data_IF_972188653598
#
_entry.id   IF_972188653598
#
_cell.length_a   1.000
_cell.length_b   1.000
_cell.length_c   1.000
_cell.angle_alpha   90.00
_cell.angle_beta   90.00
_cell.angle_gamma   90.00
#
_symmetry.space_group_name_H-M   'P 1'
#
loop_
_entity.id
_entity.type
_entity.pdbx_description
1 polymer ?
#
# COMPACT_ATOMS: atom_id res chain seq x y z
N UNK A 1 23.74 -6.59 -0.86
CA UNK A 1 23.89 -5.61 -0.57
C UNK A 1 22.61 -4.28 -0.03
N UNK A 2 22.64 -3.56 0.65
CA UNK A 2 21.18 -2.91 0.64
C UNK A 2 20.85 -1.98 -0.35
N UNK A 3 20.35 -1.10 -0.77
CA UNK A 3 20.29 -0.22 -1.63
C UNK A 3 19.45 1.31 -0.80
N UNK A 4 17.89 0.97 -0.49
CA UNK A 4 17.13 2.04 -0.34
C UNK A 4 16.34 0.81 0.40
N UNK A 5 15.60 1.82 0.92
CA UNK A 5 14.49 1.53 2.17
C UNK A 5 13.06 2.12 1.04
N UNK A 6 12.39 0.85 1.01
CA UNK A 6 11.00 1.40 0.81
C UNK A 6 9.57 1.20 2.03
N UNK A 7 9.49 2.22 1.83
CA UNK A 7 7.86 2.96 2.68
C UNK A 7 6.72 2.76 2.27
N UNK A 8 5.87 1.56 2.61
CA UNK A 8 4.49 0.99 2.01
C UNK A 8 3.43 1.42 2.77
N UNK A 9 2.52 1.95 2.87
CA UNK A 9 1.19 2.40 3.00
C UNK A 9 0.30 2.62 2.40
N UNK A 10 -0.78 3.66 2.09
CA UNK A 10 -1.69 3.96 1.53
C UNK A 10 -1.52 4.95 0.63
N UNK A 11 -2.32 4.88 -0.51
CA UNK A 11 -2.29 5.92 -1.64
C UNK A 11 -3.75 6.44 -1.97
N UNK A 12 -3.99 7.47 -1.77
CA UNK A 12 -5.40 8.40 -2.07
C UNK A 12 -5.84 8.94 -3.50
N UNK A 13 -6.92 9.68 -3.85
CA UNK A 13 -7.67 10.49 -4.50
C UNK A 13 -7.72 12.01 -3.43
N UNK A 14 -6.97 12.29 -3.42
CA UNK A 14 -7.00 13.71 -2.75
C UNK A 14 -8.27 14.82 -2.64
N UNK A 15 -8.55 15.12 -3.49
CA UNK A 15 -9.91 15.55 -4.14
C UNK A 15 -10.65 15.22 -3.65
N UNK A 16 -11.08 13.63 -3.44
CA UNK A 16 -12.35 12.28 -3.15
C UNK A 16 -12.37 12.30 -1.59
N UNK A 17 -10.91 12.42 -1.03
CA UNK A 17 -10.95 12.43 0.66
C UNK A 17 -11.19 13.67 1.21
N UNK A 18 -10.90 15.10 0.84
CA UNK A 18 -10.96 16.32 1.48
C UNK A 18 -12.83 16.61 1.16
N UNK A 19 -13.11 15.92 -0.20
CA UNK A 19 -15.10 16.02 0.16
C UNK A 19 -15.39 15.14 0.62
N UNK A 20 -14.88 14.15 1.11
CA UNK A 20 -15.31 13.16 2.49
C UNK A 20 -14.85 13.87 3.85
N UNK A 21 -14.46 14.94 3.63
CA UNK A 21 -14.34 15.86 4.78
C UNK A 21 -12.61 15.08 5.98
N UNK A 22 -11.77 14.67 5.16
CA UNK A 22 -10.40 14.77 5.57
C UNK A 22 -9.63 16.04 5.47
N UNK A 23 -9.15 16.11 6.27
CA UNK A 23 -7.73 16.99 6.55
C UNK A 23 -6.31 16.34 6.10
N UNK A 24 -6.22 16.52 4.62
CA UNK A 24 -4.71 15.62 4.61
C UNK A 24 -3.82 15.65 5.10
N UNK A 25 -3.28 17.40 5.08
CA UNK A 25 -2.14 18.07 5.37
C UNK A 25 -2.60 17.34 7.39
N UNK A 26 -3.43 17.33 7.95
CA UNK A 26 -3.13 16.59 9.03
C UNK A 26 -3.16 15.51 9.36
N UNK A 27 -3.42 15.00 8.53
CA UNK A 27 -3.62 13.44 8.61
C UNK A 27 -2.11 12.91 8.00
N UNK A 28 -1.13 14.02 7.15
CA UNK A 28 0.57 13.60 6.93
C UNK A 28 1.13 13.71 8.12
N UNK A 29 0.77 14.76 8.82
CA UNK A 29 1.76 15.34 9.44
C UNK A 29 1.54 14.81 11.12
N UNK A 30 0.56 14.46 11.64
CA UNK A 30 -0.06 13.73 12.40
C UNK A 30 -0.52 12.17 12.86
N UNK A 31 -0.99 12.07 11.30
CA UNK A 31 -1.34 10.23 11.35
C UNK A 31 -3.07 10.55 11.98
N UNK A 32 -3.64 9.20 12.08
CA UNK A 32 -5.08 9.26 12.15
C UNK A 32 -4.85 7.95 12.94
N UNK A 33 -6.60 7.86 13.48
CA UNK A 33 -6.55 6.47 13.90
C UNK A 33 -7.91 5.58 13.24
N UNK A 34 -7.84 4.32 13.36
CA UNK A 34 -8.89 3.88 12.55
C UNK A 34 -10.30 4.06 12.36
N UNK A 35 -10.87 4.51 13.63
CA UNK A 35 -12.25 5.58 13.94
C UNK A 35 -12.25 6.66 13.01
N UNK A 36 -11.15 7.20 12.92
CA UNK A 36 -11.43 8.52 12.11
C UNK A 36 -11.56 7.70 10.33
N UNK A 37 -10.40 7.07 10.24
CA UNK A 37 -10.28 6.34 8.84
C UNK A 37 -11.87 5.68 8.63
N UNK A 38 -12.62 5.38 9.59
CA UNK A 38 -13.82 4.68 9.22
C UNK A 38 -14.84 5.53 9.12
N UNK A 39 -15.14 6.69 9.74
CA UNK A 39 -15.68 7.79 9.34
C UNK A 39 -15.45 8.37 7.78
N UNK A 40 -14.22 8.74 7.37
CA UNK A 40 -14.02 9.17 6.16
C UNK A 40 -14.34 7.99 5.17
N UNK A 41 -13.84 6.71 5.37
CA UNK A 41 -14.48 5.48 4.36
C UNK A 41 -15.88 5.86 3.82
N UNK A 42 -17.04 6.03 5.24
CA UNK A 42 -18.13 5.75 5.54
C UNK A 42 -18.32 7.14 4.47
N UNK A 43 -18.10 8.35 4.06
CA UNK A 43 -18.67 9.53 3.89
C UNK A 43 -18.00 9.61 2.29
N UNK A 44 -16.66 8.56 2.10
CA UNK A 44 -16.38 8.87 0.75
C UNK A 44 -16.75 7.48 0.24
N UNK A 45 -17.37 6.12 0.52
CA UNK A 45 -17.96 5.04 0.00
C UNK A 45 -19.76 5.39 -0.08
N UNK A 46 -19.62 5.18 -2.18
CA UNK A 46 -20.94 5.58 -3.02
C UNK A 46 -21.07 4.02 -3.86
N UNK A 47 -22.11 4.09 -4.30
CA UNK A 47 -22.84 3.11 -5.28
C UNK A 47 -21.79 2.87 -6.69
N UNK A 48 -20.89 3.25 -6.57
CA UNK A 48 -19.91 3.11 -7.75
C UNK A 48 -18.66 3.63 -7.35
N UNK A 49 -18.18 3.92 -5.90
CA UNK A 49 -16.82 4.30 -5.69
C UNK A 49 -16.87 3.30 -3.89
N UNK A 50 -15.90 2.47 -3.36
CA UNK A 50 -15.21 1.72 -2.80
C UNK A 50 -14.41 2.72 -1.51
N UNK A 51 -14.58 2.99 -0.47
CA UNK A 51 -13.80 3.91 0.28
C UNK A 51 -12.66 3.44 0.08
N UNK A 52 -12.27 2.72 0.20
CA UNK A 52 -10.91 1.41 0.55
C UNK A 52 -10.79 0.19 -0.33
N UNK A 53 -9.76 0.07 -0.95
CA UNK A 53 -9.46 -1.38 -1.76
C UNK A 53 -8.02 -1.74 -1.17
N UNK A 54 -7.88 -2.90 -1.23
CA UNK A 54 -6.62 -3.38 -0.63
C UNK A 54 -6.13 -4.58 -1.74
N UNK A 55 -4.84 -4.57 -2.07
CA UNK A 55 -4.80 -5.36 -3.44
C UNK A 55 -4.43 -6.69 -1.82
N UNK A 56 -5.27 -8.06 -2.10
CA UNK A 56 -5.51 -9.49 -1.17
C UNK A 56 -5.83 -10.47 -2.28
N UNK A 57 -5.38 -10.28 -3.22
CA UNK A 57 -5.85 -11.98 -3.84
C UNK A 57 -4.02 -12.42 -4.64
N UNK A 58 -3.54 -12.99 -5.04
CA UNK A 58 -2.86 -14.05 -5.41
C UNK A 58 -1.59 -13.80 -4.75
N UNK A 59 -0.04 -13.40 -5.28
CA UNK A 59 1.04 -13.04 -4.73
C UNK A 59 1.04 -11.90 -3.53
N UNK A 60 0.23 -11.18 -3.93
CA UNK A 60 -0.55 -10.10 -2.57
C UNK A 60 -1.42 -10.21 -1.45
N UNK A 61 -1.57 -11.37 -1.46
CA UNK A 61 -2.56 -11.81 -0.27
C UNK A 61 -1.66 -11.83 1.11
N UNK A 62 -0.65 -11.89 0.83
CA UNK A 62 0.68 -11.80 2.02
C UNK A 62 0.74 -10.44 2.26
N UNK A 63 0.63 -9.21 1.90
CA UNK A 63 0.51 -8.22 2.00
C UNK A 63 -0.51 -7.57 3.19
N UNK A 64 -1.59 -8.16 3.14
CA UNK A 64 -2.64 -7.96 4.16
C UNK A 64 -2.30 -8.03 5.51
N UNK A 65 -1.74 -9.51 5.79
CA UNK A 65 -1.32 -8.84 7.41
C UNK A 65 0.32 -8.44 7.62
N UNK A 66 0.49 -8.36 6.58
CA UNK A 66 2.35 -7.48 6.46
C UNK A 66 1.97 -5.79 6.55
N UNK A 67 1.49 -5.70 5.91
CA UNK A 67 1.20 -4.13 5.15
C UNK A 67 0.17 -3.86 6.02
N UNK A 68 -1.06 -4.07 5.88
CA UNK A 68 -2.61 -3.70 6.70
C UNK A 68 -2.75 -3.91 8.24
N UNK A 69 -1.84 -5.04 8.63
CA UNK A 69 -1.88 -5.42 9.98
C UNK A 69 -1.03 -4.83 10.90
N UNK A 70 -0.31 -3.81 10.20
CA UNK A 70 0.52 -2.92 10.65
C UNK A 70 -0.51 -1.85 12.25
N UNK A 71 -1.68 -1.46 11.19
CA UNK A 71 -3.16 -0.58 11.65
C UNK A 71 -3.54 -1.36 13.15
N UNK A 72 -3.07 -3.07 13.31
CA UNK A 72 -3.50 -3.14 14.39
C UNK A 72 -1.88 -4.10 15.28
N UNK A 73 -0.74 -3.63 14.83
CA UNK A 73 0.12 -3.78 15.88
C UNK A 73 0.58 -5.14 14.95
N UNK A 74 0.22 -5.76 14.15
CA UNK A 74 1.39 -6.62 13.41
C UNK A 74 2.74 -6.09 12.79
N UNK A 75 3.76 -6.22 13.34
CA UNK A 75 4.85 -6.17 12.92
C UNK A 75 5.78 -6.79 12.24
N UNK A 76 5.24 -8.49 12.88
CA UNK A 76 6.20 -9.06 12.43
C UNK A 76 5.60 -10.09 12.30
N UNK A 77 5.73 -11.65 11.28
CA UNK A 77 5.39 -12.57 11.08
C UNK A 77 5.54 -13.88 12.79
N UNK A 78 6.74 -13.55 13.22
CA UNK A 78 6.76 -14.11 14.59
C UNK A 78 7.01 -13.03 15.90
N UNK A 79 7.53 -12.83 16.78
CA UNK A 79 7.48 -12.33 18.09
C UNK A 79 8.87 -12.89 18.62
N UNK A 80 9.66 -11.69 19.21
CA UNK A 80 11.05 -11.92 19.58
C UNK A 80 11.24 -13.23 20.76
N UNK A 81 10.12 -13.97 21.17
CA UNK A 81 10.66 -15.68 21.65
C UNK A 81 10.21 -16.47 20.00
N UNK A 82 10.54 -16.34 18.94
CA UNK A 82 9.92 -16.98 18.12
C UNK A 82 8.63 -17.67 18.09
N UNK A 83 7.58 -16.89 18.48
CA UNK A 83 6.23 -17.85 18.01
C UNK A 83 5.29 -16.96 17.34
N UNK A 84 4.22 -18.08 16.48
CA UNK A 84 3.76 -17.49 15.39
C UNK A 84 2.95 -16.13 15.57
N UNK A 85 3.06 -14.82 15.42
CA UNK A 85 2.30 -13.64 15.60
C UNK A 85 0.85 -13.71 15.46
N UNK A 86 0.40 -14.48 13.64
CA UNK A 86 -0.71 -14.64 13.16
C UNK A 86 -2.18 -15.45 13.73
N UNK A 87 -1.61 -15.82 14.99
CA UNK A 87 -2.30 -16.03 16.13
C UNK A 87 -3.01 -15.21 17.51
N UNK A 88 -2.52 -14.44 17.24
CA UNK A 88 -2.66 -12.99 18.30
C UNK A 88 -3.74 -12.49 18.25
N UNK A 89 -4.25 -12.17 19.68
CA UNK A 89 -5.69 -10.85 19.17
C UNK A 89 -5.25 -9.67 18.61
N UNK A 90 -4.15 -9.18 18.01
CA UNK A 90 -4.02 -8.43 16.92
C UNK A 90 -4.49 -9.18 15.80
N UNK A 91 -4.15 -10.25 14.98
CA UNK A 91 -4.11 -11.12 14.11
C UNK A 91 -6.17 -10.95 14.29
N UNK A 92 -6.64 -11.10 14.88
CA UNK A 92 -8.18 -10.77 15.19
C UNK A 92 -8.67 -9.91 15.53
N UNK A 93 -8.09 -8.48 15.23
CA UNK A 93 -8.93 -7.50 15.18
C UNK A 93 -8.76 -6.94 13.92
N UNK A 94 -7.20 -7.17 13.46
CA UNK A 94 -7.15 -7.54 11.39
C UNK A 94 -8.22 -7.76 10.55
N UNK A 95 -8.82 -9.22 11.34
CA UNK A 95 -9.59 -10.08 10.24
C UNK A 95 -11.26 -9.27 10.97
N UNK A 96 -11.52 -8.68 12.10
CA UNK A 96 -12.32 -8.02 12.73
C UNK A 96 -12.90 -6.77 11.88
N UNK A 97 -11.74 -5.95 11.41
CA UNK A 97 -11.89 -4.73 10.97
C UNK A 97 -11.97 -4.90 9.57
N UNK A 98 -11.37 -5.39 8.97
CA UNK A 98 -11.60 -6.09 7.60
C UNK A 98 -13.48 -6.82 6.96
N UNK A 99 -13.36 -7.80 8.14
CA UNK A 99 -14.55 -8.03 8.03
C UNK A 99 -15.99 -6.55 8.50
N UNK A 100 -15.28 -5.97 8.91
CA UNK A 100 -16.41 -4.98 9.34
C UNK A 100 -16.39 -3.88 8.31
N UNK A 101 -15.22 -3.48 7.49
CA UNK A 101 -15.33 -2.77 6.49
C UNK A 101 -16.13 -3.51 5.06
N UNK A 102 -16.22 -4.66 4.74
CA UNK A 102 -16.26 -5.13 3.76
C UNK A 102 -18.32 -5.37 3.94
N UNK A 103 -18.40 -5.92 5.03
CA UNK A 103 -19.69 -5.54 5.57
C UNK A 103 -20.57 -4.07 4.95
N UNK A 104 -19.72 -3.17 5.65
CA UNK A 104 -20.11 -1.94 5.44
C UNK A 104 -20.63 -1.89 3.97
N UNK A 105 -19.58 -1.87 3.00
CA UNK A 105 -19.40 -1.71 1.96
C UNK A 105 -18.48 -0.98 1.53
N UNK A 106 -17.35 -0.73 2.17
CA UNK A 106 -16.21 0.14 2.08
C UNK A 106 -15.16 -0.23 1.16
N UNK A 107 -15.04 -1.60 1.63
CA UNK A 107 -14.11 -2.61 0.78
C UNK A 107 -15.06 -3.51 -0.06
N UNK A 108 -14.49 -3.75 -1.26
CA UNK A 108 -14.91 -4.89 -2.38
C UNK A 108 -15.09 -6.27 -1.49
N UNK A 109 -16.15 -7.43 -1.60
CA UNK A 109 -15.70 -8.62 -1.18
C UNK A 109 -15.36 -9.47 -1.69
N UNK A 110 -14.55 -9.19 -3.19
CA UNK A 110 -13.85 -10.25 -3.84
C UNK A 110 -12.63 -9.91 -3.68
N UNK A 111 -11.48 -10.69 -4.34
CA UNK A 111 -10.09 -10.75 -4.92
C UNK A 111 -9.71 -9.34 -5.50
N UNK A 112 -9.26 -9.01 -5.11
CA UNK A 112 -8.43 -7.63 -5.95
C UNK A 112 -6.89 -7.52 -5.92
N UNK A 113 -6.42 -7.56 -7.68
CA UNK A 113 -5.21 -8.07 -7.50
C UNK A 113 -4.35 -6.70 -7.50
N UNK A 114 -3.16 -6.71 -7.85
CA UNK A 114 -2.27 -5.77 -7.33
C UNK A 114 -1.96 -4.67 -8.18
N UNK A 115 -2.00 -4.65 -9.45
CA UNK A 115 -2.77 -4.08 -10.55
C UNK A 115 -3.84 -3.21 -10.42
N UNK A 116 -5.13 -3.86 -10.47
CA UNK A 116 -6.26 -3.28 -10.32
C UNK A 116 -6.66 -2.43 -9.34
N UNK A 117 -6.12 -2.41 -7.87
CA UNK A 117 -6.59 -1.08 -7.08
C UNK A 117 -5.66 0.08 -6.97
N UNK A 118 -4.78 0.76 -8.39
CA UNK A 118 -4.26 1.25 -8.71
C UNK A 118 -4.83 1.89 -9.70
N UNK A 119 -5.49 1.15 -10.50
CA UNK A 119 -6.77 1.60 -11.86
C UNK A 119 -7.93 1.56 -11.10
N UNK A 120 -8.49 1.07 -10.20
CA UNK A 120 -9.48 1.56 -9.56
C UNK A 120 -9.67 3.15 -8.68
N UNK A 121 -8.79 3.31 -8.10
CA UNK A 121 -8.47 4.49 -7.86
C UNK A 121 -8.14 5.52 -8.96
N UNK A 122 -7.32 5.38 -10.07
CA UNK A 122 -7.36 6.38 -11.34
C UNK A 122 -8.90 6.43 -11.49
N UNK A 123 -9.85 5.22 -11.71
CA UNK A 123 -11.14 5.82 -12.43
C UNK A 123 -11.87 5.91 -11.67
N UNK A 124 -11.73 6.81 -10.39
CA UNK A 124 -12.83 7.17 -9.51
C UNK A 124 -13.06 6.26 -8.65
N UNK A 125 -13.09 4.95 -8.64
CA UNK A 125 -13.78 3.50 -8.11
C UNK A 125 -13.30 3.43 -7.01
N UNK A 126 -12.51 3.98 -6.12
CA UNK A 126 -11.74 3.81 -4.74
C UNK A 126 -11.00 5.52 -4.76
N UNK A 127 -11.36 5.57 -3.63
CA UNK A 127 -11.16 6.73 -2.89
C UNK A 127 -9.31 6.71 -2.04
N UNK A 128 -9.57 5.65 -1.37
CA UNK A 128 -8.06 5.19 -0.77
C UNK A 128 -7.52 3.54 -1.46
N UNK A 129 -6.56 3.40 -1.62
CA UNK A 129 -5.94 2.46 -1.97
C UNK A 129 -4.61 2.04 -1.16
N UNK A 130 -4.84 0.67 -0.99
CA UNK A 130 -3.63 0.24 -0.06
C UNK A 130 -2.95 -1.63 -1.21
N UNK A 131 -1.68 -1.30 -1.13
CA UNK A 131 -0.40 -1.14 -1.11
C UNK A 131 0.17 0.06 -1.49
N UNK A 132 0.65 1.31 -1.36
CA UNK A 132 0.69 2.26 -1.74
C UNK A 132 2.55 2.34 -1.81
N UNK A 133 2.93 3.41 -2.23
CA UNK A 133 4.38 3.95 -2.18
C UNK A 133 4.52 5.37 -2.75
N UNK A 134 5.39 6.13 -2.39
CA UNK A 134 6.01 7.39 -2.84
C UNK A 134 5.56 7.51 -4.28
N UNK A 135 6.67 6.46 -4.87
CA UNK A 135 6.66 6.71 -6.24
C UNK A 135 5.34 6.44 -7.15
N UNK A 136 4.32 5.99 -6.70
CA UNK A 136 2.97 6.07 -7.51
C UNK A 136 2.51 7.68 -7.91
N UNK A 137 2.97 8.54 -7.14
CA UNK A 137 2.67 9.76 -8.01
C UNK A 137 2.87 10.06 -9.07
N UNK A 138 4.47 9.47 -9.59
CA UNK A 138 4.99 9.37 -10.75
C UNK A 138 3.87 9.07 -11.57
N UNK A 139 3.32 7.90 -11.35
CA UNK A 139 2.44 6.84 -12.48
C UNK A 139 1.39 7.76 -12.28
N UNK A 140 0.43 8.30 -11.70
CA UNK A 140 -0.39 9.16 -11.61
C UNK A 140 -0.24 10.50 -12.47
N UNK A 141 0.85 11.05 -12.02
CA UNK A 141 0.94 12.05 -13.21
C UNK A 141 0.96 12.07 -14.75
N UNK A 142 1.74 10.67 -14.55
CA UNK A 142 1.68 10.75 -16.54
C UNK A 142 0.59 10.49 -16.72
N UNK A 143 -0.40 9.56 -16.17
CA UNK A 143 -1.65 9.36 -16.38
C UNK A 143 -2.27 10.76 -16.48
N UNK A 144 -2.08 11.94 -15.73
CA UNK A 144 -2.82 12.83 -15.84
C UNK A 144 -2.77 13.51 -17.43
N UNK A 145 -0.73 13.59 -17.68
CA UNK A 145 -0.65 14.18 -18.83
C UNK A 145 -0.91 13.30 -19.88
N UNK A 146 -0.97 12.45 -19.77
CA UNK A 146 -1.81 11.18 -20.89
C UNK A 146 -3.56 11.90 -20.94
N UNK A 147 -4.27 11.83 -20.11
CA UNK A 147 -5.50 12.51 -20.51
C UNK A 147 -6.03 14.02 -20.90
N UNK A 148 -4.83 14.86 -20.28
CA UNK A 148 -4.75 16.10 -20.91
C UNK A 148 -4.17 16.51 -22.42
N UNK A 149 -2.97 15.57 -23.05
CA UNK A 149 -2.49 15.39 -24.00
C UNK A 149 -3.63 14.54 -25.29
N UNK A 150 -4.62 13.65 -24.74
CA UNK A 150 -5.79 13.17 -25.21
C UNK A 150 -4.98 12.02 -26.12
N UNK A 151 -3.64 11.41 -26.05
CA UNK A 151 -2.79 10.80 -27.06
C UNK A 151 -2.89 9.17 -26.71
N UNK A 152 -3.84 8.86 -25.75
CA UNK A 152 -4.54 7.23 -25.85
C UNK A 152 -3.91 6.70 -25.51
N UNK A 153 -3.04 7.32 -24.50
CA UNK A 153 -1.99 6.06 -23.51
C UNK A 153 -2.35 6.18 -22.06
N UNK A 154 -3.44 7.17 -21.48
CA UNK A 154 -4.00 7.08 -20.86
C UNK A 154 -4.76 5.33 -19.73
N UNK A 155 -4.75 5.53 -18.58
CA UNK A 155 -5.62 4.43 -18.22
C UNK A 155 -7.24 4.45 -18.75
N UNK A 156 -7.80 3.71 -19.12
CA UNK A 156 -8.95 4.06 -19.71
C UNK A 156 -10.00 3.73 -18.51
N UNK A 157 -11.24 4.81 -18.84
CA UNK A 157 -12.21 5.33 -18.16
C UNK A 157 -11.59 6.36 -16.87
N UNK A 158 -10.17 6.39 -16.94
CA UNK A 158 -9.87 7.79 -16.16
C UNK A 158 -10.10 8.73 -15.46
N UNK A 159 -9.45 9.35 -14.66
CA UNK A 159 -10.07 10.97 -14.34
C UNK A 159 -8.23 11.66 -13.72
N UNK A 160 -8.15 12.50 -14.13
CA UNK A 160 -7.31 13.49 -13.29
C UNK A 160 -7.49 13.52 -12.11
N UNK A 161 -5.89 13.54 -11.19
CA UNK A 161 -6.38 13.41 -9.72
C UNK A 161 -5.21 13.67 -9.29
N UNK A 162 -5.05 14.64 -7.87
CA UNK A 162 -4.12 14.59 -7.12
C UNK A 162 -3.55 13.33 -6.02
N UNK A 163 -2.40 13.02 -6.55
CA UNK A 163 -2.03 11.40 -5.56
C UNK A 163 -1.40 12.16 -3.78
N UNK A 164 -2.63 11.36 -2.99
CA UNK A 164 -1.92 11.67 -1.58
C UNK A 164 -1.28 10.56 -1.16
N UNK A 165 -0.36 10.57 -0.69
CA UNK A 165 0.39 9.36 -0.08
C UNK A 165 0.09 9.22 1.75
N UNK A 166 -0.72 8.68 2.14
CA UNK A 166 -0.81 8.50 3.59
C UNK A 166 0.01 7.59 4.89
N UNK A 167 -0.02 8.05 5.87
CA UNK A 167 0.19 6.75 6.84
C UNK A 167 -1.02 5.88 7.02
N UNK A 168 -0.06 4.62 7.46
CA UNK A 168 -1.51 3.56 8.01
C UNK A 168 -2.14 4.34 9.53
N UNK A 169 -3.43 4.23 9.33
CA UNK A 169 -3.99 4.31 10.63
C UNK A 169 -3.98 3.41 12.13
N UNK A 170 -4.28 3.67 13.02
CA UNK A 170 -4.08 2.98 14.08
C UNK A 170 -5.06 2.64 14.79
N UNK A 171 -4.74 1.61 15.60
CA UNK A 171 -6.11 1.05 15.97
C UNK A 171 -5.97 1.58 17.83
N UNK A 172 -6.33 1.88 18.64
CA UNK A 172 -6.49 2.28 19.92
C UNK A 172 -5.59 1.20 20.89
N UNK A 173 -4.50 2.16 21.56
CA UNK A 173 -3.53 1.35 21.97
C UNK A 173 -2.39 1.06 21.34
N UNK A 174 -2.64 1.12 19.46
CA UNK A 174 -1.45 0.14 19.11
C UNK A 174 -0.78 1.74 19.19
N UNK A 175 0.88 1.84 18.39
CA UNK A 175 1.76 2.48 17.97
C UNK A 175 1.31 2.82 16.44
N UNK A 176 1.95 4.54 16.12
CA UNK A 176 1.84 4.48 15.21
C UNK A 176 2.79 3.95 14.08
N UNK A 177 2.56 2.84 13.09
CA UNK A 177 3.82 2.69 12.33
C UNK A 177 3.41 2.25 11.12
N UNK A 178 5.08 2.04 9.85
CA UNK A 178 4.49 1.80 8.22
C UNK A 178 4.98 0.60 8.53
N UNK A 179 4.69 -0.32 7.63
CA UNK A 179 5.58 -1.43 6.39
C UNK A 179 6.78 -0.68 5.77
N UNK A 180 8.06 -1.06 6.49
CA UNK A 180 9.28 -0.64 5.56
C UNK A 180 9.78 -2.05 4.95
N UNK A 181 10.58 -2.00 4.11
CA UNK A 181 11.43 -3.25 3.32
C UNK A 181 12.54 -2.53 3.13
N UNK A 182 13.89 -3.33 2.88
CA UNK A 182 15.10 -3.22 2.46
C UNK A 182 15.18 -3.91 1.33
N UNK A 183 15.10 -3.26 -0.11
CA UNK A 183 15.85 -3.82 -1.15
C UNK A 183 16.91 -3.36 -1.41
N UNK A 184 17.58 -4.92 -1.93
CA UNK A 184 19.09 -5.43 -2.20
C UNK A 184 18.93 -5.86 -3.06
N UNK A 185 20.85 -5.71 -3.55
CA UNK A 185 21.28 -6.51 -4.45
C UNK A 185 21.43 -7.68 -4.08
N UNK A 186 21.86 -9.24 -4.34
CA UNK A 186 22.43 -10.60 -4.31
C UNK A 186 23.35 -10.93 -5.72
N UNK A 187 23.94 -11.47 -5.46
CA UNK A 187 24.57 -12.54 -6.99
C UNK A 187 24.37 -13.80 -6.18
N UNK A 188 23.45 -14.49 -7.27
CA UNK A 188 23.39 -15.84 -7.24
C UNK A 188 24.19 -16.63 -8.06
N UNK A 189 24.23 -18.06 -7.24
CA UNK A 189 25.26 -19.21 -7.95
C UNK A 189 24.34 -19.73 -8.91
N UNK A 190 24.60 -20.68 -9.73
CA UNK A 190 24.40 -21.42 -10.54
C UNK A 190 25.23 -22.22 -11.02
N UNK A 191 25.16 -23.81 -11.31
CA UNK A 191 26.34 -24.39 -12.09
C UNK A 191 27.62 -24.41 -13.08
N UNK A 192 27.43 -23.05 -13.95
CA UNK A 192 27.52 -22.53 -14.62
C UNK A 192 28.49 -21.63 -14.03
N UNK A 193 28.57 -20.99 -13.20
CA UNK A 193 28.87 -19.72 -12.34
C UNK A 193 30.43 -19.80 -12.35
N UNK A 194 31.52 -18.94 -12.88
CA UNK A 194 32.95 -19.62 -12.29
C UNK A 194 33.32 -18.18 -10.83
N UNK A 195 34.74 -18.92 -10.41
CA UNK A 195 34.74 -17.65 -9.42
C UNK A 195 35.53 -16.65 -9.53
N UNK A 196 35.94 -16.28 -11.27
CA UNK A 196 36.05 -15.07 -11.73
C UNK A 196 34.50 -14.32 -12.13
N UNK A 197 33.66 -15.11 -12.44
CA UNK A 197 32.43 -14.58 -13.22
C UNK A 197 31.84 -13.98 -11.72
N UNK A 198 31.99 -14.55 -10.15
CA UNK A 198 31.06 -14.25 -9.26
C UNK A 198 32.44 -13.16 -8.50
N UNK A 199 33.35 -12.95 -8.66
CA UNK A 199 34.29 -11.66 -8.49
C UNK A 199 33.82 -10.45 -9.12
N UNK A 200 33.86 -10.32 -10.46
CA UNK A 200 33.26 -9.40 -11.18
C UNK A 200 31.94 -9.22 -11.34
N UNK A 201 30.90 -9.86 -10.49
CA UNK A 201 29.81 -9.81 -10.25
C UNK A 201 29.37 -9.07 -8.95
N UNK A 202 30.63 -9.30 -7.97
CA UNK A 202 30.75 -8.34 -6.78
C UNK A 202 31.27 -7.11 -6.62
N UNK A 203 32.52 -7.00 -7.56
CA UNK A 203 33.07 -5.65 -7.80
C UNK A 203 31.66 -4.99 -8.58
N UNK A 204 30.80 -5.08 -9.55
CA UNK A 204 29.92 -3.91 -10.32
C UNK A 204 28.91 -3.82 -8.61
N UNK A 205 28.82 -5.19 -8.35
CA UNK A 205 27.56 -5.09 -7.01
C UNK A 205 27.70 -3.14 -6.49
N UNK A 206 29.28 -3.47 -5.62
CA UNK A 206 29.98 -2.62 -5.05
C UNK A 206 29.85 -1.56 -5.18
N UNK A 207 30.13 -1.56 -6.77
CA UNK A 207 30.45 -0.02 -7.08
C UNK A 207 28.75 0.99 -7.38
N UNK A 208 27.77 -0.15 -7.67
CA UNK A 208 26.56 0.58 -7.92
C UNK A 208 26.13 0.67 -6.28
N UNK A 209 26.85 0.57 -5.37
CA UNK A 209 26.55 1.01 -3.86
C UNK A 209 27.22 1.61 -3.36
N UNK A 210 28.64 1.96 -3.84
CA UNK A 210 29.52 3.24 -3.46
C UNK A 210 28.86 4.52 -4.18
#
# INVERSE_FOLDING_TARGET
>A
LPLYITIQSLGANREMLEAAGADVAKIQSEGWTYEEFLEILKAGTTSDCFGFVFANSGVTASDVPNIMGVMAGLTNAFTDDLKYAFTSDNMLNLLNAIEEMTKAGYMPNYGVEAGQRMVMCQQGKAMIFGKAMPLFENNINKNNAALEANDGTAVENSIALTYAFLPMPHMDGVQEACFGSVDGLVALRNNNTTDEHLKNVCLFLDYLCS
#
